data_IF_656817052489
#
_entry.id   IF_656817052489
#
_cell.length_a   1.000
_cell.length_b   1.000
_cell.length_c   1.000
_cell.angle_alpha   90.00
_cell.angle_beta   90.00
_cell.angle_gamma   90.00
#
_symmetry.space_group_name_H-M   'P 1'
#
loop_
_entity.id
_entity.type
_entity.pdbx_description
1 polymer ?
#
# COMPACT_ATOMS: atom_id res chain seq x y z
N UNK A 1 29.63 -29.82 73.85
CA UNK A 1 29.95 -28.49 72.95
C UNK A 1 28.59 -28.21 72.03
N UNK A 2 28.19 -26.59 72.82
CA UNK A 2 27.22 -26.16 71.93
C UNK A 2 28.02 -25.34 71.12
N UNK A 3 27.54 -25.15 70.00
CA UNK A 3 27.76 -24.75 68.52
C UNK A 3 27.31 -23.56 68.14
N UNK A 4 27.37 -22.21 68.76
CA UNK A 4 26.22 -21.38 67.91
C UNK A 4 26.50 -20.95 66.83
N UNK A 5 25.67 -21.23 65.97
CA UNK A 5 25.63 -20.16 64.30
C UNK A 5 24.83 -18.68 64.80
N UNK A 6 25.46 -18.26 64.08
CA UNK A 6 24.88 -16.61 64.80
C UNK A 6 24.37 -16.53 63.31
N UNK A 7 23.06 -16.19 63.28
CA UNK A 7 22.16 -15.94 62.25
C UNK A 7 21.96 -14.29 62.65
N UNK A 8 23.02 -13.83 61.56
CA UNK A 8 23.05 -12.42 61.28
C UNK A 8 21.32 -12.05 60.92
N UNK A 9 21.09 -10.27 61.73
CA UNK A 9 19.43 -10.35 61.53
C UNK A 9 20.31 -9.18 59.52
N UNK A 10 19.61 -10.07 58.61
CA UNK A 10 19.38 -8.98 57.34
C UNK A 10 18.71 -8.40 57.93
N UNK A 11 19.31 -6.67 57.31
CA UNK A 11 18.73 -5.53 57.63
C UNK A 11 16.85 -4.96 56.78
N UNK A 12 16.69 -4.92 57.25
CA UNK A 12 14.60 -4.92 56.40
C UNK A 12 14.72 -3.67 55.93
N UNK A 13 16.14 -2.98 55.76
CA UNK A 13 15.84 -1.68 54.67
C UNK A 13 16.24 -1.61 53.08
N UNK A 14 16.98 -2.67 53.57
CA UNK A 14 18.14 -3.15 52.13
C UNK A 14 17.26 -3.62 51.54
N UNK A 15 16.01 -4.58 51.44
CA UNK A 15 15.08 -5.63 50.76
C UNK A 15 14.09 -4.57 50.12
N UNK A 16 13.44 -3.96 51.39
CA UNK A 16 12.63 -2.85 51.08
C UNK A 16 13.17 -2.03 49.85
N UNK A 17 14.24 -1.07 49.62
CA UNK A 17 14.59 -0.14 49.02
C UNK A 17 15.05 -0.97 47.36
N UNK A 18 15.32 -2.44 47.46
CA UNK A 18 15.77 -2.92 46.67
C UNK A 18 14.34 -3.39 45.43
N UNK A 19 13.32 -3.84 46.52
CA UNK A 19 11.81 -4.28 45.91
C UNK A 19 11.12 -3.18 45.58
N UNK A 20 11.28 -1.42 46.03
CA UNK A 20 10.78 -0.51 45.38
C UNK A 20 11.55 -0.05 44.04
N UNK A 21 12.72 -0.37 44.10
CA UNK A 21 13.64 -0.11 42.92
C UNK A 21 13.29 -0.47 41.60
N UNK A 22 12.34 -1.65 41.89
CA UNK A 22 11.93 -3.02 40.68
C UNK A 22 10.95 -2.32 40.79
N UNK A 23 10.18 -2.41 41.43
CA UNK A 23 8.45 -1.46 41.03
C UNK A 23 8.77 -0.55 40.11
N UNK A 24 9.60 0.35 41.08
CA UNK A 24 9.14 1.77 39.74
C UNK A 24 10.18 1.78 38.56
N UNK A 25 11.45 0.39 38.23
CA UNK A 25 11.35 0.12 36.82
C UNK A 25 10.52 -0.42 36.03
N UNK A 26 9.92 -1.15 36.54
CA UNK A 26 8.95 -2.22 36.31
C UNK A 26 7.59 -1.40 35.14
N UNK A 27 7.35 0.08 36.33
CA UNK A 27 5.77 0.89 36.58
C UNK A 27 6.74 1.34 35.29
N UNK A 28 8.35 2.02 34.91
CA UNK A 28 8.66 2.89 34.01
C UNK A 28 8.61 1.96 32.53
N UNK A 29 9.08 0.88 32.22
CA UNK A 29 8.74 0.38 31.87
C UNK A 29 7.03 -0.06 30.92
N UNK A 30 6.56 -0.09 31.84
CA UNK A 30 5.08 -0.69 31.48
C UNK A 30 4.34 1.16 31.22
N UNK A 31 4.79 2.07 31.54
CA UNK A 31 4.54 3.09 30.71
C UNK A 31 5.40 3.39 29.57
N UNK A 32 6.42 2.88 29.20
CA UNK A 32 7.01 3.07 27.84
C UNK A 32 6.45 1.96 27.12
N UNK A 33 6.12 1.30 27.53
CA UNK A 33 5.54 0.13 26.85
C UNK A 33 3.77 0.73 26.40
N UNK A 34 2.90 1.18 27.14
CA UNK A 34 1.70 1.83 26.97
C UNK A 34 1.81 3.01 25.57
N UNK A 35 2.66 4.02 25.84
CA UNK A 35 2.78 5.04 25.42
C UNK A 35 3.68 4.51 23.50
N UNK A 36 4.49 3.43 23.54
CA UNK A 36 4.17 2.96 22.62
C UNK A 36 3.27 1.65 21.22
N UNK A 37 2.68 1.51 22.30
CA UNK A 37 1.36 1.09 21.81
C UNK A 37 0.33 1.66 20.99
N UNK A 38 0.34 2.94 22.05
CA UNK A 38 -0.64 4.24 21.61
C UNK A 38 -0.45 4.50 20.46
N UNK A 39 0.76 4.55 19.74
CA UNK A 39 1.57 4.99 19.20
C UNK A 39 1.44 4.34 17.57
N UNK A 40 0.97 2.96 17.33
CA UNK A 40 0.68 2.49 16.60
C UNK A 40 -0.39 2.63 15.91
N UNK A 41 -0.39 3.52 14.76
CA UNK A 41 -1.32 3.43 14.19
C UNK A 41 -2.41 2.20 13.48
N UNK A 42 -3.91 2.29 13.48
CA UNK A 42 -4.31 1.09 13.24
C UNK A 42 -4.07 0.56 11.78
N UNK A 43 -3.42 -0.63 10.92
CA UNK A 43 -3.35 -0.66 9.60
C UNK A 43 -5.16 -0.97 9.18
N UNK A 44 -5.47 -1.16 7.81
CA UNK A 44 -6.98 -1.93 7.32
C UNK A 44 -5.83 -2.97 6.38
N UNK A 45 -6.65 -4.50 5.73
CA UNK A 45 -6.37 -5.53 5.32
C UNK A 45 -6.83 -5.12 4.22
N UNK A 46 -6.25 -5.11 3.18
CA UNK A 46 -6.81 -5.46 1.57
C UNK A 46 -7.36 -6.36 1.45
N UNK A 47 -7.75 -7.48 0.14
CA UNK A 47 -8.58 -8.38 -0.11
C UNK A 47 -7.52 -9.47 -0.64
N UNK A 48 -6.19 -9.31 -0.80
CA UNK A 48 -5.24 -10.13 -0.93
C UNK A 48 -4.62 -10.47 0.78
N UNK A 49 -5.18 -9.85 1.83
CA UNK A 49 -4.19 -9.14 2.93
C UNK A 49 -3.39 -8.98 3.25
N UNK A 50 -3.35 -8.15 2.63
CA UNK A 50 -1.86 -7.27 3.00
C UNK A 50 -2.25 -6.11 3.67
N UNK A 51 -1.35 -5.63 4.31
CA UNK A 51 -1.65 -4.63 5.23
C UNK A 51 -1.25 -3.25 4.43
N UNK A 52 -2.33 -2.09 4.90
CA UNK A 52 -2.32 -0.93 3.95
C UNK A 52 -1.95 0.01 5.38
N UNK A 53 -0.97 0.95 5.20
CA UNK A 53 -0.87 2.23 6.11
C UNK A 53 -2.27 2.99 6.49
N UNK A 54 -2.31 3.72 7.41
CA UNK A 54 -3.44 4.68 8.06
C UNK A 54 -2.98 5.77 6.62
N UNK A 55 -4.02 6.22 5.70
CA UNK A 55 -4.05 7.52 5.10
C UNK A 55 -3.90 6.99 3.96
N UNK A 56 -3.69 6.05 3.15
CA UNK A 56 -3.02 5.46 1.99
C UNK A 56 -5.13 4.81 1.50
N UNK A 57 -4.66 4.93 -0.38
CA UNK A 57 -5.71 4.39 -0.75
C UNK A 57 -5.57 2.90 -1.05
N UNK A 58 -6.95 1.99 -1.13
CA UNK A 58 -6.94 0.40 -1.65
C UNK A 58 -8.20 0.41 -1.72
N UNK A 59 -8.12 -0.71 -2.34
CA UNK A 59 -9.59 -2.07 -2.88
C UNK A 59 -9.69 -2.60 -1.72
N UNK A 60 -10.78 -2.33 -0.98
CA UNK A 60 -11.04 -3.18 0.48
C UNK A 60 -11.48 -4.58 0.05
N UNK A 61 -12.43 -4.84 -1.03
CA UNK A 61 -13.20 -6.41 -1.16
C UNK A 61 -13.04 -6.43 -2.53
N UNK A 62 -13.05 -7.76 -2.74
CA UNK A 62 -13.22 -8.55 -4.36
C UNK A 62 -14.31 -8.37 -5.30
N UNK A 63 -13.79 -7.87 -6.19
CA UNK A 63 -14.61 -7.53 -7.05
C UNK A 63 -15.71 -6.28 -6.78
N UNK A 64 -15.30 -5.68 -5.89
CA UNK A 64 -15.59 -4.25 -4.78
C UNK A 64 -15.24 -3.28 -6.05
N UNK A 65 -15.65 -2.27 -6.77
CA UNK A 65 -15.23 -0.92 -7.65
C UNK A 65 -15.40 0.22 -6.61
N UNK A 66 -14.88 0.03 -5.85
CA UNK A 66 -14.68 1.21 -4.60
C UNK A 66 -13.23 1.95 -4.53
N UNK A 67 -12.24 2.81 -4.25
CA UNK A 67 -11.40 3.29 -4.12
C UNK A 67 -11.61 3.92 -2.72
N UNK A 68 -10.97 3.04 -1.50
CA UNK A 68 -11.25 3.74 -0.04
C UNK A 68 -10.22 4.34 -0.24
N UNK A 69 -9.52 5.56 1.30
CA UNK A 69 -8.39 5.72 2.22
C UNK A 69 -8.94 5.00 3.57
N UNK A 70 -7.55 4.15 3.79
CA UNK A 70 -7.61 3.70 5.13
C UNK A 70 -7.98 4.69 6.52
N UNK A 71 -8.48 4.32 7.24
CA UNK A 71 -8.52 5.11 8.05
C UNK A 71 -9.29 4.48 9.74
N UNK A 72 -8.15 4.48 10.39
CA UNK A 72 -7.93 3.37 11.52
C UNK A 72 -8.71 1.90 11.74
N UNK A 73 -8.02 1.28 10.77
CA UNK A 73 -8.87 -0.34 10.31
C UNK A 73 -9.81 -0.15 9.42
N UNK A 74 -10.74 1.08 9.11
CA UNK A 74 -11.81 1.19 8.55
C UNK A 74 -11.69 1.98 6.68
N UNK A 75 -12.59 1.22 6.09
CA UNK A 75 -12.45 2.27 4.65
C UNK A 75 -12.96 3.54 4.78
N UNK A 76 -12.43 4.69 4.64
CA UNK A 76 -13.03 5.72 5.06
C UNK A 76 -13.03 6.32 3.50
N UNK A 77 -13.84 7.54 3.22
CA UNK A 77 -13.85 8.43 1.79
C UNK A 77 -13.93 7.77 0.50
N UNK A 78 -14.77 6.72 0.00
CA UNK A 78 -14.59 6.11 -0.86
C UNK A 78 -15.33 6.85 -1.89
N UNK A 79 -14.42 6.44 -3.32
CA UNK A 79 -15.30 6.99 -4.41
C UNK A 79 -15.54 5.75 -5.82
N UNK A 80 -16.48 5.27 -6.08
CA UNK A 80 -16.64 4.34 -7.13
C UNK A 80 -16.05 4.35 -8.25
N UNK A 81 -15.53 3.36 -8.33
CA UNK A 81 -14.31 3.35 -9.98
C UNK A 81 -15.81 2.93 -11.07
N UNK A 82 -15.62 3.23 -11.98
CA UNK A 82 -16.36 3.42 -13.20
C UNK A 82 -15.23 2.78 -14.31
N UNK A 83 -15.73 1.08 -14.90
CA UNK A 83 -15.34 0.73 -16.00
C UNK A 83 -15.82 0.48 -17.18
N UNK A 84 -15.45 1.44 -18.26
CA UNK A 84 -15.86 0.86 -19.42
C UNK A 84 -15.82 -0.06 -20.23
N UNK A 85 -16.94 -1.28 -20.53
CA UNK A 85 -16.95 -2.90 -20.45
C UNK A 85 -16.30 -2.06 -22.52
N UNK A 86 -15.94 -3.72 -22.65
CA UNK A 86 -15.35 -3.62 -23.80
C UNK A 86 -15.60 -3.99 -25.20
N UNK A 87 -15.67 -2.54 -25.75
CA UNK A 87 -16.64 -2.20 -26.94
C UNK A 87 -17.06 -3.10 -28.08
N UNK A 88 -16.26 -4.33 -28.46
CA UNK A 88 -15.94 -5.59 -29.08
C UNK A 88 -16.18 -6.14 -29.03
N UNK A 89 -16.87 -6.89 -27.92
CA UNK A 89 -17.32 -7.60 -27.40
C UNK A 89 -19.17 -7.71 -26.82
N UNK A 90 -19.54 -8.98 -28.09
CA UNK A 90 -21.41 -8.59 -27.49
C UNK A 90 -21.91 -9.26 -26.30
N UNK A 91 -21.25 -10.15 -26.29
CA UNK A 91 -21.36 -11.39 -24.91
C UNK A 91 -20.04 -11.36 -23.57
N UNK A 92 -20.36 -10.10 -22.79
CA UNK A 92 -19.12 -10.05 -21.77
C UNK A 92 -19.90 -10.77 -20.45
N UNK A 93 -18.61 -11.28 -19.64
CA UNK A 93 -18.84 -11.74 -18.10
C UNK A 93 -17.93 -10.51 -17.42
N UNK A 94 -18.12 -10.51 -16.52
CA UNK A 94 -17.19 -9.37 -15.49
C UNK A 94 -17.09 -10.24 -14.49
N UNK A 95 -15.38 -10.15 -14.34
CA UNK A 95 -14.29 -11.18 -13.47
C UNK A 95 -14.80 -10.46 -11.89
N UNK A 96 -13.76 -11.76 -11.15
CA UNK A 96 -13.84 -11.55 -9.75
C UNK A 96 -12.62 -9.94 -9.25
N UNK A 97 -11.80 -10.02 -10.28
CA UNK A 97 -11.20 -8.83 -10.60
C UNK A 97 -12.59 -7.11 -10.52
N UNK A 98 -12.03 -6.30 -10.19
CA UNK A 98 -12.69 -4.83 -10.52
C UNK A 98 -12.16 -4.36 -11.70
N UNK A 99 -12.88 -3.71 -12.56
CA UNK A 99 -12.50 -3.80 -14.34
C UNK A 99 -12.30 -4.66 -14.94
N UNK A 100 -12.34 -6.27 -14.22
CA UNK A 100 -12.08 -7.44 -15.15
C UNK A 100 -13.12 -7.88 -16.08
N UNK A 101 -12.45 -8.06 -17.17
CA UNK A 101 -14.08 -8.69 -18.57
C UNK A 101 -13.24 -9.81 -19.05
N UNK A 102 -14.12 -10.51 -19.13
CA UNK A 102 -14.16 -11.75 -19.95
C UNK A 102 -14.72 -12.09 -21.33
N UNK A 103 -14.45 -11.97 -22.36
CA UNK A 103 -15.44 -12.59 -23.78
C UNK A 103 -15.77 -13.80 -24.02
N UNK A 104 -17.16 -13.66 -23.62
CA UNK A 104 -18.13 -15.29 -24.42
C UNK A 104 -18.25 -15.56 -25.51
N UNK A 105 -18.16 -14.36 -26.56
CA UNK A 105 -18.59 -14.46 -28.16
C UNK A 105 -17.80 -15.52 -28.96
N UNK A 106 -18.62 -16.09 -29.38
CA UNK A 106 -18.12 -17.63 -30.23
C UNK A 106 -17.15 -17.28 -31.08
N UNK A 107 -16.16 -18.53 -31.30
CA UNK A 107 -15.09 -18.14 -32.18
C UNK A 107 -15.35 -17.99 -33.47
N UNK A 108 -15.06 -16.65 -33.84
CA UNK A 108 -15.46 -16.02 -35.32
C UNK A 108 -15.34 -14.79 -35.41
N UNK A 109 -16.20 -14.58 -34.22
CA UNK A 109 -16.39 -12.57 -34.33
C UNK A 109 -15.47 -12.02 -33.56
N UNK A 110 -14.62 -11.84 -33.21
CA UNK A 110 -13.00 -11.82 -31.98
C UNK A 110 -12.28 -11.68 -32.71
N UNK A 111 -11.97 -11.93 -33.92
CA UNK A 111 -10.43 -11.87 -34.82
C UNK A 111 -10.09 -10.44 -34.50
N UNK A 112 -10.56 -9.24 -34.34
CA UNK A 112 -10.36 -7.88 -34.16
C UNK A 112 -9.77 -7.72 -32.74
N UNK A 113 -10.63 -8.44 -31.85
CA UNK A 113 -10.19 -8.09 -30.22
C UNK A 113 -8.67 -8.81 -30.07
N UNK A 114 -8.42 -10.13 -30.25
CA UNK A 114 -7.44 -11.29 -30.34
C UNK A 114 -6.49 -9.85 -31.33
N UNK A 115 -6.56 -9.71 -32.07
CA UNK A 115 -5.80 -8.30 -32.65
C UNK A 115 -4.74 -7.66 -31.98
N UNK A 116 -6.03 -6.72 -31.85
CA UNK A 116 -6.17 -5.75 -30.69
C UNK A 116 -5.16 -6.21 -29.59
N UNK A 117 -5.32 -7.15 -29.18
CA UNK A 117 -4.91 -7.81 -27.56
C UNK A 117 -3.16 -8.06 -28.02
N UNK A 118 -3.04 -8.93 -28.72
CA UNK A 118 -1.78 -8.78 -29.38
C UNK A 118 -0.97 -7.44 -29.85
N UNK A 119 -1.29 -6.52 -30.29
CA UNK A 119 -0.95 -5.61 -30.49
C UNK A 119 -0.33 -4.40 -29.39
N UNK A 120 -1.24 -4.82 -28.29
CA UNK A 120 -1.16 -4.34 -27.22
C UNK A 120 0.41 -5.08 -26.26
N UNK A 121 0.20 -6.29 -26.40
CA UNK A 121 1.29 -7.02 -25.84
C UNK A 121 2.92 -7.32 -26.61
N UNK A 122 2.44 -6.61 -27.84
CA UNK A 122 3.80 -6.23 -28.60
C UNK A 122 4.15 -4.83 -28.11
N UNK A 123 3.48 -3.74 -27.81
CA UNK A 123 3.81 -2.40 -27.43
C UNK A 123 4.24 -2.62 -26.57
N UNK A 124 4.13 -3.62 -25.09
CA UNK A 124 4.63 -3.42 -23.89
C UNK A 124 5.90 -4.14 -23.48
N UNK A 125 5.78 -4.95 -24.70
CA UNK A 125 7.27 -5.73 -25.25
C UNK A 125 8.29 -4.88 -25.39
N UNK A 126 7.64 -3.92 -25.90
CA UNK A 126 8.73 -2.93 -26.58
C UNK A 126 8.61 -3.12 -28.20
N UNK A 127 8.38 -4.51 -28.74
CA UNK A 127 8.59 -5.12 -30.08
C UNK A 127 7.52 -4.85 -30.89
N UNK A 128 7.25 -3.48 -31.02
CA UNK A 128 5.98 -2.90 -32.00
C UNK A 128 6.72 -1.97 -33.17
N UNK A 129 6.31 -2.52 -34.08
CA UNK A 129 7.02 -1.30 -35.22
C UNK A 129 6.29 0.38 -35.62
N UNK A 130 5.27 0.36 -34.68
CA UNK A 130 4.56 2.18 -34.18
C UNK A 130 5.36 3.17 -34.63
N UNK A 131 6.00 3.72 -35.49
CA UNK A 131 6.12 4.61 -35.90
C UNK A 131 6.67 6.07 -34.59
N UNK A 132 7.51 5.64 -33.43
CA UNK A 132 7.58 6.76 -32.55
C UNK A 132 7.57 8.44 -33.06
N UNK A 133 6.60 8.94 -33.30
CA UNK A 133 6.93 10.01 -33.58
C UNK A 133 7.05 10.77 -32.67
N UNK A 134 8.66 11.08 -32.95
CA UNK A 134 9.20 11.66 -32.31
C UNK A 134 8.45 13.33 -32.09
N UNK A 135 8.96 13.71 -30.68
CA UNK A 135 8.43 15.37 -30.90
C UNK A 135 9.16 16.23 -31.95
N UNK A 136 7.73 17.11 -32.72
CA UNK A 136 7.86 17.94 -33.44
C UNK A 136 8.92 18.89 -33.46
N UNK A 137 10.12 19.04 -34.17
CA UNK A 137 11.47 19.86 -34.15
C UNK A 137 11.40 21.36 -33.21
N UNK A 138 9.86 21.92 -33.83
CA UNK A 138 9.57 22.80 -33.00
C UNK A 138 9.53 23.08 -31.50
N UNK A 139 8.97 21.76 -30.47
CA UNK A 139 8.88 21.05 -29.16
C UNK A 139 10.23 21.16 -28.15
N UNK A 140 10.84 20.38 -29.46
CA UNK A 140 12.12 20.49 -29.13
C UNK A 140 13.62 21.79 -28.88
N UNK A 141 13.16 22.86 -29.95
CA UNK A 141 13.21 24.24 -29.50
C UNK A 141 13.00 25.08 -28.69
N UNK A 142 11.59 25.11 -28.54
CA UNK A 142 10.54 25.86 -27.38
C UNK A 142 11.59 25.47 -26.01
N UNK A 143 11.34 23.75 -25.86
CA UNK A 143 12.31 23.41 -24.36
C UNK A 143 13.50 23.75 -24.11
N UNK A 144 14.58 24.04 -25.21
CA UNK A 144 15.53 24.52 -24.97
C UNK A 144 15.71 25.78 -25.20
N UNK A 145 15.14 26.93 -25.59
CA UNK A 145 14.41 28.52 -25.20
C UNK A 145 14.31 28.31 -23.83
N UNK A 146 13.74 27.67 -23.12
CA UNK A 146 13.03 28.01 -22.19
C UNK A 146 14.26 27.66 -20.56
N UNK A 147 14.68 26.76 -21.30
CA UNK A 147 16.00 26.46 -20.23
C UNK A 147 17.34 27.30 -20.47
N UNK A 148 17.33 27.96 -21.55
CA UNK A 148 18.18 29.01 -21.85
C UNK A 148 17.62 30.09 -20.84
N UNK A 149 16.37 30.22 -21.38
CA UNK A 149 15.84 31.97 -20.32
C UNK A 149 15.77 31.44 -18.54
N UNK A 150 15.38 30.33 -18.03
CA UNK A 150 15.79 30.13 -16.54
C UNK A 150 17.58 30.35 -16.75
N UNK A 151 18.07 29.74 -17.16
CA UNK A 151 19.95 29.90 -16.97
C UNK A 151 20.30 31.03 -17.20
N UNK A 152 19.22 31.90 -17.33
CA UNK A 152 19.87 33.53 -17.41
C UNK A 152 18.73 34.04 -16.19
N UNK A 153 18.22 33.89 -15.94
CA UNK A 153 17.27 34.44 -14.07
C UNK A 153 17.86 34.16 -13.09
N UNK A 154 18.98 32.96 -13.10
CA UNK A 154 19.60 32.35 -11.69
C UNK A 154 21.16 32.50 -11.90
#
# INVERSE_FOLDING_TARGET
>A
MWGNVSVWPGNPGHVAAAVMARARLAALLLASLAALVASVEEECTDWEGKSIPHGLLYVPGPGVCSLCVCYHSEPMWCKAIYCDPPYFCKNFKVGERCCEFECLDPPGEDTRYRERQRLRALILAGNSSATHLGPSPEVKAGISLLAVAVARLV
#
